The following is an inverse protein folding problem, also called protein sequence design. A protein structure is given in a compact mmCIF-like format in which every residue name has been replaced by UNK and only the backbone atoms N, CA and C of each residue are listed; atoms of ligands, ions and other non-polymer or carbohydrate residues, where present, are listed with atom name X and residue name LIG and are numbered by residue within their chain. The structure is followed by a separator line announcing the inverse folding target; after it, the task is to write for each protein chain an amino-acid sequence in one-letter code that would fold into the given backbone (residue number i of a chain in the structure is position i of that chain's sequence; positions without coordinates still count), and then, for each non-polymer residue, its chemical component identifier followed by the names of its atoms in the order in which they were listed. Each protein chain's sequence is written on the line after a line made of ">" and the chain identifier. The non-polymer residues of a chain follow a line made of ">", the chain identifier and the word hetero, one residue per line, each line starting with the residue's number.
data_IF_407578910445
#
_entry.id   IF_407578910445
#
_cell.length_a   1.000
_cell.length_b   1.000
_cell.length_c   1.000
_cell.angle_alpha   90.00
_cell.angle_beta   90.00
_cell.angle_gamma   90.00
#
_symmetry.space_group_name_H-M   'P 1'
#
loop_
_entity.id
_entity.type
_entity.pdbx_description
1 polymer ?
#
# COMPACT_ATOMS: atom_id res chain seq x y z
N UNK A 1 -28.57 -9.60 -15.57
CA UNK A 1 -26.98 -9.38 -15.41
C UNK A 1 -26.33 -9.87 -13.97
N UNK A 2 -25.30 -10.33 -13.75
CA UNK A 2 -24.94 -10.72 -11.93
C UNK A 2 -24.16 -9.26 -11.67
N UNK A 3 -24.24 -8.84 -10.48
CA UNK A 3 -23.68 -7.51 -10.19
C UNK A 3 -21.95 -7.58 -10.63
N UNK A 4 -21.45 -9.08 -10.83
CA UNK A 4 -20.14 -8.54 -11.22
C UNK A 4 -19.87 -8.82 -12.55
N UNK A 5 -20.97 -8.80 -13.36
CA UNK A 5 -20.89 -8.81 -14.97
C UNK A 5 -21.12 -6.95 -15.19
N UNK A 6 -21.93 -6.32 -14.68
CA UNK A 6 -22.17 -5.23 -14.47
C UNK A 6 -21.07 -4.21 -14.51
N UNK A 7 -20.39 -4.47 -13.52
CA UNK A 7 -18.80 -3.73 -13.01
C UNK A 7 -17.96 -3.94 -14.30
N UNK A 8 -17.70 -5.27 -15.03
CA UNK A 8 -16.87 -4.94 -15.89
C UNK A 8 -17.44 -4.75 -17.39
N UNK A 9 -18.41 -4.58 -17.67
CA UNK A 9 -18.98 -3.99 -18.59
C UNK A 9 -19.44 -2.41 -18.49
N UNK A 10 -19.58 -1.76 -17.31
CA UNK A 10 -19.08 -0.59 -16.73
C UNK A 10 -17.53 -0.20 -17.31
N UNK A 11 -16.56 -1.01 -16.72
CA UNK A 11 -15.44 -0.25 -16.90
C UNK A 11 -15.00 -0.20 -18.37
N UNK A 12 -15.23 -1.39 -18.98
CA UNK A 12 -15.09 -1.28 -20.78
C UNK A 12 -15.98 -0.17 -21.33
N UNK A 13 -17.09 -0.29 -20.81
CA UNK A 13 -17.88 1.28 -21.59
C UNK A 13 -16.94 2.44 -21.13
N UNK A 14 -16.79 2.58 -19.75
CA UNK A 14 -15.98 3.66 -19.94
C UNK A 14 -14.58 4.02 -20.52
N UNK A 15 -13.63 2.56 -20.68
CA UNK A 15 -12.68 2.81 -21.45
C UNK A 15 -12.52 3.24 -22.31
N UNK A 16 -13.79 2.79 -23.72
CA UNK A 16 -14.25 3.23 -24.81
C UNK A 16 -14.62 4.40 -25.10
N UNK A 17 -15.60 4.85 -23.90
CA UNK A 17 -16.10 6.41 -24.45
C UNK A 17 -16.35 6.98 -22.54
N UNK A 18 -15.35 7.60 -22.25
CA UNK A 18 -15.20 8.12 -21.10
C UNK A 18 -16.58 9.29 -20.40
N UNK A 19 -17.24 9.53 -21.49
CA UNK A 19 -18.50 10.43 -21.61
C UNK A 19 -19.67 9.77 -21.60
N UNK A 20 -19.67 8.51 -22.00
CA UNK A 20 -20.71 7.72 -21.70
C UNK A 20 -21.71 7.72 -20.84
N UNK A 21 -22.86 7.96 -21.24
CA UNK A 21 -24.07 7.50 -19.73
C UNK A 21 -24.92 6.17 -19.86
N UNK A 22 -24.66 6.04 -18.84
CA UNK A 22 -25.37 4.40 -18.75
C UNK A 22 -26.26 4.35 -17.61
N UNK A 23 -27.33 3.57 -17.47
CA UNK A 23 -28.01 3.36 -15.87
C UNK A 23 -28.50 1.64 -16.16
N UNK A 24 -28.30 1.29 -15.06
CA UNK A 24 -28.79 0.06 -14.52
C UNK A 24 -29.92 0.18 -13.91
N UNK A 25 -30.52 -0.85 -14.28
CA UNK A 25 -31.78 -0.60 -13.61
C UNK A 25 -31.98 -1.96 -12.04
N UNK A 26 -32.25 -1.42 -11.02
CA UNK A 26 -31.77 -1.57 -9.59
C UNK A 26 -30.21 -0.91 -9.20
N UNK A 27 -29.96 -0.42 -10.14
CA UNK A 27 -28.66 0.38 -9.80
C UNK A 27 -28.89 1.44 -8.29
N UNK A 28 -28.08 1.30 -7.41
CA UNK A 28 -28.30 2.27 -6.45
C UNK A 28 -27.29 3.13 -6.47
N UNK A 29 -26.51 3.84 -8.26
CA UNK A 29 -25.80 4.65 -8.29
C UNK A 29 -26.05 5.34 -10.24
N UNK A 30 -25.84 6.02 -10.19
CA UNK A 30 -25.78 6.71 -12.12
C UNK A 30 -24.50 7.16 -12.17
N UNK A 31 -23.82 6.87 -13.31
CA UNK A 31 -22.71 7.16 -13.69
C UNK A 31 -22.68 8.15 -15.26
N UNK A 32 -22.60 9.31 -15.59
CA UNK A 32 -22.23 9.76 -16.43
C UNK A 32 -22.00 11.31 -16.67
N UNK A 33 -21.75 12.02 -17.36
CA UNK A 33 -21.11 13.42 -17.48
C UNK A 33 -23.26 14.22 -16.79
N UNK A 34 -22.84 15.25 -16.26
CA UNK A 34 -23.78 16.26 -16.08
C UNK A 34 -24.77 15.65 -14.81
N UNK A 35 -24.44 14.12 -14.23
CA UNK A 35 -25.22 13.42 -13.15
C UNK A 35 -24.28 14.07 -12.23
N UNK A 36 -24.54 14.45 -10.73
CA UNK A 36 -23.54 14.43 -9.64
C UNK A 36 -24.11 12.97 -9.53
N UNK A 37 -23.02 12.09 -8.71
CA UNK A 37 -23.09 10.63 -7.95
C UNK A 37 -24.44 11.41 -6.47
N UNK A 38 -25.54 10.85 -6.95
CA UNK A 38 -26.62 10.41 -6.14
C UNK A 38 -25.84 10.28 -5.04
N UNK A 39 -25.37 10.98 -4.26
CA UNK A 39 -24.99 10.88 -2.67
C UNK A 39 -26.27 10.67 -2.40
N UNK A 40 -27.43 9.31 -2.06
CA UNK A 40 -27.79 9.38 -1.45
C UNK A 40 -27.38 8.75 -0.06
N UNK A 41 -28.00 10.12 0.92
CA UNK A 41 -26.97 9.86 2.55
C UNK A 41 -28.44 9.18 2.92
N UNK A 42 -28.56 8.05 2.95
CA UNK A 42 -29.25 7.04 3.44
C UNK A 42 -28.59 7.98 5.26
N UNK A 43 -29.49 8.56 5.61
CA UNK A 43 -29.14 8.70 6.95
C UNK A 43 -28.93 7.65 8.11
N UNK A 44 -27.18 7.94 8.62
CA UNK A 44 -27.17 6.73 9.20
C UNK A 44 -25.67 5.95 8.18
N UNK A 45 -25.61 5.62 7.17
CA UNK A 45 -24.71 5.13 6.57
C UNK A 45 -23.64 5.88 6.71
N UNK A 46 -22.35 5.08 7.04
CA UNK A 46 -20.83 5.45 6.77
C UNK A 46 -20.20 5.78 5.65
N UNK A 47 -19.40 7.37 5.42
CA UNK A 47 -18.93 6.68 4.10
C UNK A 47 -18.21 6.07 3.81
N UNK A 48 -18.24 5.50 2.58
CA UNK A 48 -17.55 4.40 2.00
C UNK A 48 -16.07 4.85 1.63
N UNK A 49 -14.72 3.88 1.69
CA UNK A 49 -13.52 4.30 1.40
C UNK A 49 -13.12 3.34 1.37
N UNK A 50 -12.29 3.23 -0.32
CA UNK A 50 -11.64 1.86 -0.59
C UNK A 50 -10.51 1.89 0.00
N UNK A 51 -9.49 0.50 0.69
CA UNK A 51 -8.41 0.42 0.88
C UNK A 51 -7.66 -0.32 -0.16
N UNK A 52 -6.93 -0.30 -1.27
CA UNK A 52 -6.13 -0.31 -2.05
C UNK A 52 -5.17 -1.63 -2.27
N UNK A 53 -5.39 -2.81 -1.38
CA UNK A 53 -4.31 -3.75 -0.94
C UNK A 53 -5.27 -4.80 -0.88
N UNK A 54 -4.43 -5.96 -1.27
CA UNK A 54 -4.87 -7.19 -0.93
C UNK A 54 -4.65 -7.98 0.32
N UNK A 55 -3.23 -7.37 1.36
CA UNK A 55 -3.60 -7.74 2.46
C UNK A 55 -4.20 -7.56 3.61
N UNK A 56 -5.10 -8.84 3.75
CA UNK A 56 -6.05 -8.81 4.92
C UNK A 56 -5.41 -8.00 6.54
N UNK A 57 -4.32 -8.19 6.67
CA UNK A 57 -4.14 -8.09 8.40
C UNK A 57 -3.96 -6.47 7.97
N UNK A 58 -3.30 -5.48 6.81
CA UNK A 58 -3.42 -4.26 6.74
C UNK A 58 -4.77 -3.90 7.04
N UNK A 59 -5.70 -4.51 6.22
CA UNK A 59 -7.31 -3.84 5.46
C UNK A 59 -7.95 -3.51 7.31
N UNK A 60 -7.50 -4.80 8.30
CA UNK A 60 -8.45 -5.09 9.67
C UNK A 60 -7.40 -3.96 10.47
N UNK A 61 -6.73 -3.51 10.54
CA UNK A 61 -6.31 -2.70 11.10
C UNK A 61 -6.35 -1.55 11.29
N UNK A 62 -6.21 -1.00 9.92
CA UNK A 62 -7.37 0.16 9.28
C UNK A 62 -8.49 0.36 9.91
N UNK A 63 -9.29 -1.06 9.86
CA UNK A 63 -10.50 -1.03 10.08
C UNK A 63 -11.09 -0.74 11.40
N UNK A 64 -10.46 -1.54 12.47
CA UNK A 64 -10.29 -1.35 13.75
C UNK A 64 -10.68 0.20 14.14
N UNK A 65 -9.04 1.15 13.67
CA UNK A 65 -9.06 2.19 14.01
C UNK A 65 -10.05 3.20 13.30
N UNK A 66 -10.61 3.10 11.59
CA UNK A 66 -11.13 3.79 11.10
C UNK A 66 -12.78 3.22 11.15
N UNK A 67 -12.63 2.12 11.50
CA UNK A 67 -14.46 1.20 11.26
C UNK A 67 -15.91 1.93 12.06
N UNK A 68 -15.40 2.87 13.19
CA UNK A 68 -16.46 3.52 13.93
C UNK A 68 -17.34 4.66 12.72
N UNK A 69 -16.37 5.18 11.45
CA UNK A 69 -16.56 6.40 11.03
C UNK A 69 -16.97 6.35 9.47
N UNK A 70 -16.07 5.33 9.11
CA UNK A 70 -16.04 4.99 8.06
C UNK A 70 -16.61 3.55 7.42
N UNK A 71 -16.83 3.14 6.06
CA UNK A 71 -17.23 1.58 6.19
C UNK A 71 -15.52 1.45 4.76
N UNK A 72 -14.68 0.78 5.27
CA UNK A 72 -13.79 -0.18 4.91
C UNK A 72 -13.54 -0.87 4.02
N UNK A 73 -13.30 -0.74 2.75
CA UNK A 73 -13.60 -1.69 1.70
C UNK A 73 -12.47 -1.92 1.30
N UNK A 74 -12.18 -3.65 0.61
CA UNK A 74 -11.26 -3.93 0.53
C UNK A 74 -11.20 -4.45 -1.41
N UNK A 75 -10.25 -4.38 -1.76
CA UNK A 75 -10.49 -4.20 -3.72
C UNK A 75 -11.10 -5.80 -4.02
N UNK A 76 -11.21 -7.09 -2.84
CA UNK A 76 -12.06 -7.85 -3.21
C UNK A 76 -13.87 -7.35 -3.02
N UNK A 77 -13.84 -7.09 -2.23
CA UNK A 77 -15.46 -6.30 -1.58
C UNK A 77 -15.82 -5.43 -2.99
N UNK A 78 -14.81 -4.77 -3.31
CA UNK A 78 -15.61 -3.67 -4.38
C UNK A 78 -15.92 -4.40 -6.03
N UNK A 79 -15.05 -5.55 -6.02
CA UNK A 79 -15.30 -6.28 -7.10
C UNK A 79 -14.01 -6.32 -7.85
N UNK A 80 -13.03 -5.38 -7.59
CA UNK A 80 -11.41 -5.41 -8.33
C UNK A 80 -10.96 -6.89 -7.89
N UNK A 81 -10.56 -7.11 -9.44
CA UNK A 81 -9.61 -8.14 -9.55
C UNK A 81 -8.65 -7.50 -10.55
N UNK A 82 -8.39 -6.62 -10.90
CA UNK A 82 -7.01 -6.10 -11.33
C UNK A 82 -5.73 -6.20 -10.78
N UNK A 83 -4.90 -6.65 -11.44
CA UNK A 83 -3.61 -5.76 -10.89
C UNK A 83 -3.53 -4.61 -11.12
N UNK A 84 -3.27 -3.63 -9.67
CA UNK A 84 -3.04 -2.39 -9.86
C UNK A 84 -1.73 -1.86 -10.10
N UNK A 85 -1.86 -0.88 -11.22
CA UNK A 85 -0.17 -0.43 -11.68
C UNK A 85 0.66 -0.30 -10.29
N UNK A 86 2.03 -0.25 -10.21
CA UNK A 86 3.10 0.50 -10.19
C UNK A 86 3.90 1.20 -10.65
N UNK A 87 3.87 1.98 -11.52
CA UNK A 87 4.75 2.01 -12.92
C UNK A 87 5.53 2.95 -12.69
N UNK A 88 6.16 3.65 -11.20
CA UNK A 88 6.94 4.81 -11.01
C UNK A 88 7.87 4.75 -10.34
N UNK A 89 8.48 5.37 -10.44
CA UNK A 89 9.78 5.36 -9.57
C UNK A 89 10.15 5.93 -7.97
N UNK A 90 9.03 5.85 -7.45
CA UNK A 90 9.04 7.03 -6.23
C UNK A 90 7.48 6.08 -5.83
N UNK A 91 7.45 5.80 -4.12
CA UNK A 91 6.49 5.21 -3.27
C UNK A 91 5.55 5.86 -3.39
N UNK A 92 5.77 7.86 -3.71
CA UNK A 92 4.61 8.40 -3.74
C UNK A 92 3.46 8.23 -5.28
N UNK A 93 4.00 8.14 -6.10
CA UNK A 93 3.50 7.89 -7.23
C UNK A 93 2.52 6.95 -7.23
N UNK A 94 3.52 5.63 -6.94
CA UNK A 94 2.91 4.24 -6.90
C UNK A 94 1.67 4.31 -5.78
N UNK A 95 1.84 4.92 -4.76
CA UNK A 95 0.84 4.80 -4.01
C UNK A 95 -0.52 5.92 -4.34
N UNK A 96 -0.34 6.92 -5.28
CA UNK A 96 -1.13 7.69 -5.81
C UNK A 96 -1.62 7.60 -7.04
N UNK A 97 -1.31 6.00 -8.03
CA UNK A 97 -1.47 5.84 -9.32
C UNK A 97 -2.38 4.02 -8.48
N UNK A 98 -2.07 4.04 -7.90
CA UNK A 98 -2.88 2.99 -6.96
C UNK A 98 -4.46 3.61 -6.79
N UNK A 99 -4.39 4.64 -5.98
CA UNK A 99 -5.59 5.00 -5.48
C UNK A 99 -6.45 6.09 -6.52
N UNK A 100 -5.64 6.30 -7.56
CA UNK A 100 -6.12 6.82 -8.88
C UNK A 100 -6.90 6.46 -10.04
N UNK A 101 -6.06 4.73 -9.66
CA UNK A 101 -7.21 3.65 -10.24
C UNK A 101 -8.25 3.21 -10.22
N UNK A 102 -8.53 3.21 -8.27
CA UNK A 102 -9.81 2.75 -8.35
C UNK A 102 -10.60 4.04 -8.21
N UNK A 103 -10.40 5.27 -8.05
CA UNK A 103 -11.37 6.30 -8.01
C UNK A 103 -11.65 6.14 -9.36
N UNK A 104 -11.20 6.18 -10.18
CA UNK A 104 -11.34 6.53 -12.06
C UNK A 104 -12.24 5.04 -12.48
N UNK A 105 -11.81 3.90 -12.00
CA UNK A 105 -12.16 2.39 -13.09
C UNK A 105 -13.78 2.38 -11.94
N UNK A 106 -13.78 2.32 -10.71
CA UNK A 106 -14.84 2.19 -9.22
C UNK A 106 -15.59 3.08 -8.85
N UNK A 107 -14.99 4.06 -9.24
CA UNK A 107 -15.69 5.68 -8.31
C UNK A 107 -15.99 5.79 -7.22
N UNK A 108 -15.22 5.19 -6.40
CA UNK A 108 -14.77 5.35 -5.36
C UNK A 108 -13.94 6.33 -4.52
N UNK A 109 -14.00 6.92 -3.39
CA UNK A 109 -13.17 7.20 -2.73
C UNK A 109 -11.68 6.26 -2.40
N UNK A 110 -10.58 6.45 -2.32
CA UNK A 110 -9.93 5.77 -1.83
C UNK A 110 -8.15 5.89 -1.91
N UNK A 111 -7.88 5.08 -0.79
CA UNK A 111 -6.28 5.57 -0.22
C UNK A 111 -5.50 3.86 -0.75
N UNK A 112 -4.11 4.08 -0.76
CA UNK A 112 -3.62 3.17 -1.11
C UNK A 112 -2.07 3.18 -0.46
N UNK A 113 -1.00 2.49 -0.18
CA UNK A 113 -0.20 2.61 0.62
C UNK A 113 1.24 1.68 -0.57
N UNK A 114 2.32 2.48 -0.29
CA UNK A 114 3.23 1.97 -0.93
C UNK A 114 3.99 2.29 0.03
N UNK A 115 5.56 1.30 0.35
CA UNK A 115 6.18 1.10 1.71
C UNK A 115 7.41 0.62 0.79
N UNK A 116 8.91 1.14 1.25
CA UNK A 116 10.18 0.81 1.00
C UNK A 116 11.03 0.81 2.43
N UNK A 117 11.87 -0.17 2.21
CA UNK A 117 13.13 0.28 2.70
C UNK A 117 14.62 1.17 2.27
N UNK A 118 15.07 2.22 2.62
CA UNK A 118 15.91 2.93 1.97
C UNK A 118 17.34 2.42 3.02
N UNK A 119 18.23 2.26 2.21
CA UNK A 119 19.55 2.38 3.17
C UNK A 119 20.66 3.66 2.36
N UNK A 120 20.94 3.86 3.61
CA UNK A 120 22.38 5.51 2.90
C UNK A 120 23.19 4.64 2.01
N UNK A 121 23.46 3.35 2.56
CA UNK A 121 25.21 3.16 2.19
C UNK A 121 24.49 2.65 0.64
N UNK A 122 23.59 2.23 0.06
CA UNK A 122 22.90 1.84 -0.78
C UNK A 122 22.08 2.90 -2.13
N UNK A 123 22.49 4.38 -1.47
CA UNK A 123 21.98 5.45 -1.97
C UNK A 123 20.38 5.40 -2.54
N UNK A 124 19.67 4.85 -0.97
CA UNK A 124 18.35 4.50 -0.65
C UNK A 124 17.70 3.27 -1.53
N UNK A 125 18.97 2.44 -1.87
CA UNK A 125 17.82 1.22 -2.33
C UNK A 125 17.97 0.14 -1.23
N UNK A 126 16.87 -0.43 -1.30
CA UNK A 126 16.02 -1.00 -2.58
C UNK A 126 14.87 0.06 -2.62
N UNK A 127 14.71 0.53 -2.03
CA UNK A 127 13.80 1.70 -1.75
C UNK A 127 12.30 1.17 -2.75
N UNK A 128 11.82 1.71 -3.80
CA UNK A 128 10.25 1.43 -4.36
C UNK A 128 10.47 -0.29 -4.90
N UNK A 129 11.74 -0.79 -4.98
CA UNK A 129 11.91 -2.34 -5.26
C UNK A 129 11.95 -3.47 -4.18
N UNK A 130 11.62 -2.82 -3.04
CA UNK A 130 11.76 -3.57 -1.59
C UNK A 130 11.06 -4.75 -1.43
N UNK A 131 10.10 -5.09 -2.36
CA UNK A 131 9.31 -6.46 -2.45
C UNK A 131 10.12 -7.67 -3.69
N UNK A 132 10.72 -6.85 -4.31
CA UNK A 132 11.25 -7.61 -5.22
C UNK A 132 12.46 -7.33 -5.83
N UNK A 133 13.28 -7.06 -4.69
CA UNK A 133 14.92 -6.04 -4.57
C UNK A 133 15.63 -7.24 -5.58
N UNK A 134 15.87 -8.58 -5.00
CA UNK A 134 16.26 -10.07 -5.68
C UNK A 134 16.31 -10.12 -7.03
N UNK A 135 15.20 -9.99 -7.64
CA UNK A 135 14.90 -9.73 -8.93
C UNK A 135 15.76 -8.58 -9.78
N UNK A 136 16.22 -7.34 -9.64
CA UNK A 136 16.75 -6.18 -10.19
C UNK A 136 17.90 -7.07 -10.52
N UNK A 137 18.28 -7.04 -11.88
CA UNK A 137 19.67 -6.92 -12.19
C UNK A 137 20.46 -6.18 -11.60
N UNK A 138 21.76 -7.14 -11.20
CA UNK A 138 23.18 -6.10 -10.15
C UNK A 138 24.37 -7.26 -10.97
N UNK A 139 24.81 -6.97 -11.98
CA UNK A 139 25.92 -7.34 -12.29
C UNK A 139 27.28 -7.78 -10.68
N UNK A 140 26.97 -8.02 -9.85
CA UNK A 140 27.69 -7.88 -8.46
C UNK A 140 26.98 -8.90 -7.86
N UNK A 141 25.92 -9.23 -8.67
CA UNK A 141 25.14 -9.99 -7.15
C UNK A 141 24.02 -10.90 -7.91
N UNK A 142 25.32 -12.43 -7.63
CA UNK A 142 24.36 -13.51 -8.64
C UNK A 142 23.86 -14.69 -7.42
N UNK A 143 22.79 -15.06 -7.36
CA UNK A 143 22.21 -16.24 -5.85
C UNK A 143 21.54 -17.03 -6.83
N UNK A 144 23.12 -18.40 -7.34
CA UNK A 144 21.90 -19.48 -7.87
C UNK A 144 20.90 -19.89 -7.19
N UNK A 145 20.94 -19.87 -5.73
CA UNK A 145 19.33 -20.48 -4.87
C UNK A 145 18.15 -19.83 -5.49
N UNK A 146 18.49 -17.78 -6.38
CA UNK A 146 17.23 -17.27 -6.81
C UNK A 146 16.31 -17.75 -7.47
N UNK A 147 15.19 -18.44 -7.74
CA UNK A 147 13.81 -18.13 -8.92
C UNK A 147 13.59 -17.04 -8.69
N UNK A 148 13.59 -16.39 -9.93
CA UNK A 148 13.02 -15.12 -10.43
C UNK A 148 11.93 -15.22 -10.54
N UNK A 149 10.98 -16.43 -11.17
CA UNK A 149 9.54 -16.55 -11.03
C UNK A 149 8.60 -15.96 -9.72
N UNK A 150 9.37 -16.02 -8.57
CA UNK A 150 8.99 -15.79 -7.47
C UNK A 150 8.77 -14.26 -6.52
N UNK A 151 8.08 -13.06 -6.81
CA UNK A 151 7.17 -11.89 -6.73
C UNK A 151 7.69 -12.08 -4.58
N UNK A 152 8.57 -11.22 -4.56
CA UNK A 152 8.09 -11.03 -2.85
C UNK A 152 9.06 -12.19 -1.92
N UNK A 153 10.20 -12.55 -2.40
CA UNK A 153 11.15 -13.66 -1.42
C UNK A 153 11.82 -12.93 -0.90
N UNK A 154 11.20 -13.28 0.41
CA UNK A 154 12.05 -11.71 1.43
C UNK A 154 13.39 -12.01 1.95
N UNK A 155 13.55 -13.69 1.78
CA UNK A 155 14.72 -14.48 2.21
C UNK A 155 15.66 -14.03 1.09
N UNK A 156 15.47 -13.96 -0.10
CA UNK A 156 16.58 -13.55 -1.10
C UNK A 156 16.42 -12.21 -1.26
N UNK A 157 15.70 -11.57 -1.09
CA UNK A 157 15.89 -10.48 -0.89
C UNK A 157 16.78 -9.44 0.70
N UNK A 158 16.59 -10.09 1.10
CA UNK A 158 17.17 -9.95 2.53
C UNK A 158 18.89 -10.04 2.40
N UNK A 159 18.89 -11.60 1.99
CA UNK A 159 20.60 -12.47 1.33
C UNK A 159 20.99 -11.21 0.80
N UNK A 160 20.44 -10.59 -0.71
CA UNK A 160 21.29 -9.68 -1.67
C UNK A 160 21.30 -8.25 -0.66
N UNK A 161 20.45 -7.30 -0.29
CA UNK A 161 20.67 -6.44 1.14
C UNK A 161 22.01 -7.21 1.54
N UNK A 162 22.09 -7.92 2.33
CA UNK A 162 23.20 -8.32 3.37
C UNK A 162 24.00 -8.66 2.48
N UNK A 163 24.41 -9.33 1.81
CA UNK A 163 25.77 -9.36 0.44
C UNK A 163 26.47 -7.82 0.23
N UNK A 164 24.96 -6.90 -0.04
CA UNK A 164 25.72 -5.76 -0.69
C UNK A 164 26.42 -4.74 0.46
N UNK A 165 25.77 -5.27 1.58
CA UNK A 165 26.42 -4.29 2.80
C UNK A 165 27.85 -5.15 3.49
N UNK A 166 28.31 -6.09 2.76
CA UNK A 166 29.49 -6.77 3.08
C UNK A 166 30.40 -5.73 3.29
N UNK A 167 31.10 -5.90 4.40
CA UNK A 167 32.33 -4.83 4.51
C UNK A 167 31.66 -3.11 5.24
N UNK A 168 30.42 -3.09 5.03
CA UNK A 168 30.23 -1.61 5.12
C UNK A 168 30.16 -1.13 6.50
N UNK A 169 30.02 0.11 7.00
CA UNK A 169 30.07 0.54 8.44
C UNK A 169 29.01 1.75 8.49
N UNK A 170 28.81 2.33 7.50
CA UNK A 170 27.53 2.63 7.20
C UNK A 170 25.94 1.79 7.55
N UNK A 171 25.33 1.57 7.99
CA UNK A 171 24.50 0.46 8.24
C UNK A 171 22.97 1.58 8.25
N UNK A 172 23.27 2.39 8.32
CA UNK A 172 21.77 3.26 8.69
C UNK A 172 20.62 3.30 7.65
N UNK A 173 19.22 3.07 7.99
CA UNK A 173 18.88 2.31 7.06
C UNK A 173 17.24 3.38 7.51
N UNK A 174 15.80 3.81 6.91
CA UNK A 174 15.03 3.92 7.12
C UNK A 174 13.82 2.84 6.41
N UNK A 175 12.49 2.62 7.02
CA UNK A 175 11.43 2.27 6.29
C UNK A 175 10.91 3.47 6.36
N UNK A 176 10.01 3.76 5.24
CA UNK A 176 8.88 4.78 5.22
C UNK A 176 7.87 3.93 4.17
N UNK A 177 6.73 4.65 5.04
CA UNK A 177 5.53 4.69 3.88
C UNK A 177 4.94 5.59 3.66
N UNK A 178 4.53 5.53 2.22
CA UNK A 178 3.82 6.57 1.93
C UNK A 178 1.81 5.89 1.79
N UNK A 179 1.27 6.35 2.22
CA UNK A 179 -0.04 6.62 1.67
C UNK A 179 -0.99 7.91 1.37
N UNK A 180 -1.48 7.46 0.06
CA UNK A 180 -1.99 8.18 -0.73
C UNK A 180 -3.44 8.23 -1.03
N UNK A 181 -4.33 9.36 -0.73
CA UNK A 181 -5.54 9.34 -0.73
C UNK A 181 -6.24 10.08 -1.73
N UNK A 182 -7.26 9.76 -2.39
CA UNK A 182 -8.26 10.58 -3.13
C UNK A 182 -9.64 10.33 -2.56
N UNK A 183 -9.69 11.54 -2.20
CA UNK A 183 -11.07 11.67 -1.61
C UNK A 183 -11.74 12.92 -2.11
N UNK A 184 -13.36 12.82 -2.39
CA UNK A 184 -13.99 13.84 -2.36
C UNK A 184 -13.47 14.06 -3.74
N UNK A 185 -12.68 13.76 -4.70
CA UNK A 185 -12.09 14.26 -5.54
C UNK A 185 -10.87 15.29 -5.65
N UNK A 186 -10.25 15.19 -4.39
CA UNK A 186 -8.56 15.40 -3.86
C UNK A 186 -7.59 14.74 -3.74
N UNK A 187 -6.45 15.20 -3.99
CA UNK A 187 -5.26 14.45 -3.39
C UNK A 187 -4.69 14.61 -2.30
N UNK A 188 -4.30 13.30 -1.51
CA UNK A 188 -3.86 14.16 -0.03
C UNK A 188 -2.70 12.76 0.24
N UNK A 189 -1.71 12.99 0.48
CA UNK A 189 -0.59 12.34 1.10
C UNK A 189 0.26 12.16 2.51
N UNK A 190 0.30 11.11 3.29
CA UNK A 190 0.44 10.94 4.38
C UNK A 190 1.65 10.17 4.49
N UNK A 191 2.90 10.37 5.30
CA UNK A 191 3.88 9.75 5.36
C UNK A 191 4.65 9.34 6.29
N UNK A 192 5.46 8.05 6.70
CA UNK A 192 5.49 8.03 8.16
C UNK A 192 6.74 6.82 7.56
N UNK A 193 8.15 6.93 8.34
CA UNK A 193 9.43 7.17 8.44
C UNK A 193 9.62 6.36 9.60
N UNK A 194 10.23 5.20 10.01
CA UNK A 194 10.83 4.76 10.88
C UNK A 194 12.30 4.95 10.55
N UNK A 195 13.29 5.22 11.63
CA UNK A 195 15.09 5.01 11.24
C UNK A 195 15.47 4.13 11.82
N UNK A 196 16.43 3.74 11.88
CA UNK A 196 17.57 2.60 12.29
C UNK A 196 18.39 1.55 11.20
N UNK A 197 18.82 1.00 12.15
CA UNK A 197 20.05 0.68 11.36
C UNK A 197 19.95 -1.21 10.62
N UNK A 198 20.35 -1.21 9.85
CA UNK A 198 20.57 -2.80 9.29
C UNK A 198 21.84 -3.75 10.13
N UNK A 199 21.08 -4.54 10.77
CA UNK A 199 21.86 -5.97 11.37
C UNK A 199 22.35 -6.88 10.37
N UNK A 200 24.45 -6.76 10.82
CA UNK A 200 25.06 -8.06 9.90
C UNK A 200 24.32 -9.16 9.64
N UNK A 201 22.93 -9.89 10.22
CA UNK A 201 22.47 -11.16 10.15
C UNK A 201 21.16 -11.12 10.57
N UNK A 202 20.60 -12.10 10.41
CA UNK A 202 18.75 -11.71 10.22
C UNK A 202 18.81 -12.32 11.86
N UNK A 203 17.41 -11.73 12.77
CA UNK A 203 17.58 -11.65 14.17
C UNK A 203 15.73 -11.62 14.36
N UNK A 204 15.47 -13.14 14.95
CA UNK A 204 13.74 -12.87 15.06
C UNK A 204 13.14 -14.18 14.14
N UNK A 205 12.20 -14.45 14.27
CA UNK A 205 11.23 -14.87 13.38
C UNK A 205 9.81 -14.26 12.93
N UNK A 206 9.57 -13.53 13.36
CA UNK A 206 7.99 -12.86 13.24
C UNK A 206 8.01 -12.02 12.24
N UNK A 207 6.86 -11.19 11.44
CA UNK A 207 7.02 -10.42 10.91
C UNK A 207 7.20 -10.40 9.42
N UNK A 208 7.53 -9.52 8.41
CA UNK A 208 8.06 -9.82 6.63
C UNK A 208 8.76 -8.95 6.46
N UNK A 209 9.38 -9.05 4.65
CA UNK A 209 10.49 -8.69 4.54
C UNK A 209 11.67 -8.52 4.99
N UNK A 210 12.18 -7.63 5.76
CA UNK A 210 13.15 -7.22 6.19
C UNK A 210 13.52 -6.57 7.55
N UNK A 211 11.88 -7.17 7.97
CA UNK A 211 11.91 -6.74 9.50
C UNK A 211 13.07 -7.62 10.21
N UNK A 212 13.73 -8.91 10.08
CA UNK A 212 14.82 -10.11 10.68
C UNK A 212 15.72 -9.12 10.84
N UNK A 213 16.46 -8.07 9.72
CA UNK A 213 17.73 -7.57 9.84
C UNK A 213 17.40 -6.13 10.67
N UNK A 214 16.15 -5.41 10.32
CA UNK A 214 16.04 -3.78 10.73
C UNK A 214 15.47 -3.49 12.27
N UNK A 215 16.92 -2.91 13.17
CA UNK A 215 16.62 -2.94 14.36
C UNK A 215 16.44 -0.96 14.25
N UNK A 216 14.98 -1.15 14.91
CA UNK A 216 14.60 0.78 14.92
C UNK A 216 15.39 1.05 16.08
N UNK A 217 15.66 2.53 16.05
CA UNK A 217 16.66 3.89 16.54
C UNK A 217 15.66 3.88 18.17
N UNK A 218 16.60 3.42 18.79
CA UNK A 218 16.30 3.29 19.92
C UNK A 218 15.80 1.75 20.39
N UNK A 219 16.58 0.64 20.01
CA UNK A 219 16.27 -0.49 20.14
C UNK A 219 17.15 -1.32 19.73
N UNK A 220 17.42 -2.22 20.49
CA UNK A 220 18.36 -3.47 20.38
C UNK A 220 18.44 -4.48 19.51
N UNK A 221 16.89 -4.83 19.41
CA UNK A 221 15.98 -5.74 18.94
C UNK A 221 16.13 -5.39 17.78
N UNK A 222 15.56 -6.62 16.49
CA UNK A 222 15.32 -6.39 15.59
C UNK A 222 13.68 -6.20 15.55
N UNK A 223 12.71 -5.58 14.33
CA UNK A 223 11.43 -5.83 14.30
C UNK A 223 10.56 -7.20 14.75
N UNK A 224 11.62 -8.28 14.16
CA UNK A 224 11.12 -9.23 14.17
C UNK A 224 11.46 -10.35 15.59
N UNK A 225 12.23 -9.79 16.19
CA UNK A 225 12.15 -9.90 17.92
C UNK A 225 11.21 -8.96 18.26
N UNK A 226 10.70 -7.64 18.35
CA UNK A 226 9.99 -6.86 19.13
C UNK A 226 8.49 -7.18 18.97
N UNK A 227 8.13 -8.22 17.86
CA UNK A 227 6.97 -8.46 18.26
C UNK A 227 6.08 -7.82 17.23
N UNK A 228 4.97 -8.37 17.03
CA UNK A 228 3.81 -7.16 16.00
C UNK A 228 3.12 -6.00 17.08
N UNK A 229 2.87 -6.35 18.51
CA UNK A 229 2.47 -5.55 19.46
C UNK A 229 3.22 -3.80 19.75
N UNK A 230 4.59 -4.48 19.33
CA UNK A 230 5.45 -3.10 19.56
C UNK A 230 5.28 -2.55 17.84
N UNK A 231 5.85 -3.31 16.98
CA UNK A 231 5.81 -3.00 15.90
C UNK A 231 4.10 -2.30 15.02
N UNK A 232 3.05 -2.87 15.75
CA UNK A 232 1.99 -2.00 15.33
C UNK A 232 1.98 -0.64 15.77
N UNK A 233 3.04 -0.22 16.96
CA UNK A 233 2.55 0.84 17.35
C UNK A 233 3.73 2.04 17.10
N UNK A 234 5.31 1.52 16.64
CA UNK A 234 6.01 2.34 16.52
C UNK A 234 6.37 1.86 14.88
N UNK A 235 5.96 1.32 14.03
CA UNK A 235 6.30 1.21 12.86
C UNK A 235 5.90 2.07 11.82
N UNK A 236 6.66 2.40 10.46
CA UNK A 236 6.33 3.40 9.33
C UNK A 236 4.86 3.25 9.19
N UNK A 237 4.08 2.40 8.86
CA UNK A 237 3.04 2.27 8.54
C UNK A 237 1.69 2.66 9.77
N UNK A 238 2.11 2.69 10.60
CA UNK A 238 1.17 3.28 12.21
C UNK A 238 1.30 4.09 12.13
N UNK A 239 2.85 5.07 12.25
CA UNK A 239 2.95 6.63 11.67
C UNK A 239 1.79 7.11 10.55
N UNK A 240 1.93 6.82 9.45
CA UNK A 240 1.37 6.88 7.88
C UNK A 240 -0.29 6.92 8.44
N UNK A 241 -1.00 5.75 8.99
CA UNK A 241 -2.03 5.88 9.58
C UNK A 241 -2.49 6.63 10.04
N UNK A 242 -1.88 6.80 11.58
CA UNK A 242 -2.79 7.63 12.39
C UNK A 242 -2.64 8.73 11.58
N UNK A 243 -1.40 9.45 11.19
CA UNK A 243 -2.17 11.01 9.89
C UNK A 243 -2.75 10.88 9.40
N UNK A 244 -3.30 9.10 8.27
CA UNK A 244 -4.54 9.51 7.60
C UNK A 244 -5.74 9.73 8.11
N UNK A 245 -5.71 9.02 9.37
CA UNK A 245 -6.64 8.67 10.56
C UNK A 245 -7.10 10.00 11.27
N UNK A 246 -6.22 10.90 11.49
CA UNK A 246 -6.40 12.39 11.66
C UNK A 246 -7.04 13.14 10.93
N UNK A 247 -6.44 12.93 9.73
CA UNK A 247 -7.52 13.56 8.61
C UNK A 247 -8.67 13.25 8.81
N UNK A 248 -8.83 11.66 8.53
CA UNK A 248 -10.28 11.53 7.54
C UNK A 248 -11.10 12.09 9.10
N UNK A 249 -10.61 12.01 10.31
CA UNK A 249 -11.61 12.47 11.48
C UNK A 249 -12.41 13.77 11.22
N UNK A 250 -11.56 14.71 10.77
CA UNK A 250 -11.55 15.85 10.53
C UNK A 250 -12.59 16.60 9.73
N UNK A 251 -12.80 15.24 8.55
CA UNK A 251 -13.65 15.55 7.75
C UNK A 251 -15.28 15.68 8.01
N UNK A 252 -16.10 16.75 7.71
CA UNK A 252 -17.43 16.81 8.09
C UNK A 252 -17.86 15.95 6.72
#
# INVERSE_FOLDING_TARGET
>A
CSKRYSQTIMREIKRVDPSCFFSITNAQNVYGEGFDVMKTKVKGQKPIVVFATNNAHKLEEVRQILGDRFEIRSLKEIGCMDELPETHDTLEENAMEKARYITKFYGFDCFADDTGLEVDALNGLPGVYSARYANIDDADYDDPDFDKSHDHDSEANMRKLLAKLEGETNRKAQFRTVIALVYKGQEYRFEGIVKGDISTEKHGTEGFGYDPVFVPEGYSESFAELGSDVKNKISHRALAVEKLVTFLKEQK
#
